data_IF_304380744015
#
_entry.id   IF_304380744015
#
_cell.length_a   1.000
_cell.length_b   1.000
_cell.length_c   1.000
_cell.angle_alpha   90.00
_cell.angle_beta   90.00
_cell.angle_gamma   90.00
#
_symmetry.space_group_name_H-M   'P 1'
#
loop_
_entity.id
_entity.type
_entity.pdbx_description
1 polymer ?
#
# COMPACT_ATOMS: atom_id res chain seq x y z
N UNK A 1 5.04 9.74 -14.18
CA UNK A 1 5.51 9.85 -12.35
C UNK A 1 3.79 9.14 -11.78
N UNK A 2 4.03 7.77 -12.31
CA UNK A 2 2.95 7.50 -11.16
C UNK A 2 3.11 5.77 -11.45
N UNK A 3 4.77 5.39 -11.28
CA UNK A 3 5.33 4.23 -10.88
C UNK A 3 4.90 3.17 -9.59
N UNK A 4 4.71 4.25 -8.44
CA UNK A 4 3.56 3.78 -7.42
C UNK A 4 2.35 3.15 -7.74
N UNK A 5 1.90 3.82 -8.31
CA UNK A 5 0.22 3.16 -8.44
C UNK A 5 0.36 2.08 -9.33
N UNK A 6 0.88 2.34 -10.36
CA UNK A 6 1.26 1.35 -11.44
C UNK A 6 1.54 -0.20 -11.18
N UNK A 7 2.63 0.19 -9.90
CA UNK A 7 3.14 -0.98 -8.84
C UNK A 7 2.19 -2.04 -8.18
N UNK A 8 1.14 -0.74 -7.52
CA UNK A 8 -0.02 -1.69 -6.94
C UNK A 8 -0.85 -1.93 -7.97
N UNK A 9 -1.11 -1.43 -9.13
CA UNK A 9 -2.09 -1.85 -9.71
C UNK A 9 -1.79 -3.58 -10.69
N UNK A 10 -0.06 -3.38 -10.98
CA UNK A 10 0.35 -4.87 -11.44
C UNK A 10 -0.36 -6.04 -10.26
N UNK A 11 0.66 -5.50 -9.02
CA UNK A 11 0.47 -6.39 -8.29
C UNK A 11 -0.96 -6.89 -7.30
N UNK A 12 -1.85 -5.99 -7.83
CA UNK A 12 -3.01 -6.72 -7.06
C UNK A 12 -3.89 -7.14 -8.13
N UNK A 13 -5.05 -8.48 -8.49
CA UNK A 13 -5.59 -8.74 -9.34
C UNK A 13 -7.21 -9.11 -9.27
N UNK A 14 -7.63 -9.19 -9.95
CA UNK A 14 -8.97 -9.63 -9.83
C UNK A 14 -9.45 -10.40 -8.99
N UNK A 15 -9.13 -11.40 -8.39
CA UNK A 15 -9.35 -11.83 -7.21
C UNK A 15 -9.48 -11.16 -5.63
N UNK A 16 -8.58 -10.11 -5.90
CA UNK A 16 -7.97 -9.28 -4.90
C UNK A 16 -9.03 -8.30 -4.47
N UNK A 17 -9.52 -8.20 -5.67
CA UNK A 17 -10.53 -6.51 -5.95
C UNK A 17 -12.24 -7.42 -5.20
N UNK A 18 -12.55 -8.31 -5.99
CA UNK A 18 -13.76 -9.51 -5.46
C UNK A 18 -13.76 -9.79 -4.16
N UNK A 19 -12.62 -9.60 -3.40
CA UNK A 19 -12.63 -9.92 -1.74
C UNK A 19 -13.02 -8.84 -0.90
N UNK A 20 -13.13 -7.42 -1.42
CA UNK A 20 -13.50 -6.41 -1.02
C UNK A 20 -14.63 -5.62 -1.62
N UNK A 21 -15.24 -6.57 -2.59
CA UNK A 21 -16.23 -6.28 -3.00
C UNK A 21 -15.72 -4.96 -4.10
N UNK A 22 -14.83 -4.64 -5.01
CA UNK A 22 -14.61 -3.77 -5.79
C UNK A 22 -14.26 -4.32 -7.07
N UNK A 23 -14.42 -3.49 -8.07
CA UNK A 23 -13.64 -3.55 -9.15
C UNK A 23 -12.20 -2.81 -9.65
N UNK A 24 -11.42 -3.44 -10.25
CA UNK A 24 -10.35 -2.96 -10.71
C UNK A 24 -10.92 -1.81 -11.89
N UNK A 25 -9.88 -1.00 -11.70
CA UNK A 25 -10.14 -0.18 -12.92
C UNK A 25 -9.07 0.78 -12.69
N UNK A 26 -8.99 2.42 -12.72
CA UNK A 26 -8.21 3.82 -13.08
C UNK A 26 -7.17 3.73 -11.84
N UNK A 27 -6.40 4.96 -11.73
CA UNK A 27 -5.50 5.14 -10.31
C UNK A 27 -6.24 5.95 -9.79
N UNK A 28 -7.13 7.14 -10.10
CA UNK A 28 -7.91 7.47 -9.42
C UNK A 28 -8.72 7.07 -8.85
N UNK A 29 -9.31 6.12 -9.39
CA UNK A 29 -10.40 5.05 -8.72
C UNK A 29 -9.70 4.49 -7.74
N UNK A 30 -8.72 3.68 -7.89
CA UNK A 30 -7.76 2.99 -6.59
C UNK A 30 -7.83 4.03 -5.30
N UNK A 31 -7.30 5.06 -5.49
CA UNK A 31 -6.93 5.67 -4.47
C UNK A 31 -8.17 6.25 -3.97
N UNK A 32 -9.41 6.84 -4.62
CA UNK A 32 -10.36 6.71 -4.17
C UNK A 32 -11.39 5.76 -3.70
N UNK A 33 -11.13 4.69 -3.94
CA UNK A 33 -11.57 3.05 -3.09
C UNK A 33 -10.37 3.24 -2.01
N UNK A 34 -9.06 3.20 -2.17
CA UNK A 34 -8.60 3.13 -0.86
C UNK A 34 -8.80 3.84 0.43
N UNK A 35 -9.19 5.18 -0.07
CA UNK A 35 -9.66 6.15 1.37
C UNK A 35 -11.10 6.21 1.59
N UNK A 36 -12.04 5.52 0.66
CA UNK A 36 -13.37 5.28 1.36
C UNK A 36 -13.06 3.86 2.20
N UNK A 37 -12.47 2.76 1.49
CA UNK A 37 -12.50 1.40 2.49
C UNK A 37 -11.04 1.61 3.49
N UNK A 38 -10.63 2.56 4.17
CA UNK A 38 -9.57 2.59 4.68
C UNK A 38 -10.07 2.19 6.08
N UNK A 39 -9.02 1.45 6.73
CA UNK A 39 -9.46 0.46 8.07
C UNK A 39 -8.15 0.82 8.77
N UNK A 40 -8.13 0.66 10.21
CA UNK A 40 -7.26 0.81 11.33
C UNK A 40 -6.50 -0.02 10.82
N UNK A 41 -4.79 -0.06 10.40
CA UNK A 41 -3.78 -1.38 10.08
C UNK A 41 -3.32 -2.22 11.51
N UNK A 42 -4.48 -2.60 12.32
CA UNK A 42 -3.98 -3.36 13.28
C UNK A 42 -3.40 -4.65 13.16
N UNK A 43 -3.68 -5.08 12.24
CA UNK A 43 -3.13 -6.69 12.61
C UNK A 43 -1.94 -6.25 11.25
N UNK A 44 -1.08 -4.75 10.79
CA UNK A 44 -0.06 -5.15 10.22
C UNK A 44 1.01 -4.77 11.13
N UNK A 45 2.47 -5.49 10.69
CA UNK A 45 3.61 -5.28 11.67
C UNK A 45 4.21 -5.14 10.43
N UNK A 46 5.01 -3.62 11.07
CA UNK A 46 5.66 -2.51 10.08
C UNK A 46 7.30 -3.16 10.85
N UNK A 47 8.46 -3.81 9.95
CA UNK A 47 9.88 -4.28 10.05
C UNK A 47 9.74 -5.19 11.44
N UNK A 48 8.46 -5.99 11.43
CA UNK A 48 8.25 -6.92 12.68
C UNK A 48 7.37 -6.03 14.13
N UNK A 49 7.12 -4.97 14.11
CA UNK A 49 6.79 -4.11 15.07
C UNK A 49 5.43 -3.74 14.78
N UNK A 50 5.01 -3.51 16.12
CA UNK A 50 3.19 -2.95 15.92
C UNK A 50 3.31 -1.88 15.76
N UNK A 51 2.59 -1.29 14.53
CA UNK A 51 1.84 0.20 15.32
C UNK A 51 1.68 0.70 16.31
N UNK A 52 2.12 1.51 16.83
CA UNK A 52 1.03 2.29 18.18
C UNK A 52 -0.46 3.00 17.35
N UNK A 53 -1.26 3.24 18.17
CA UNK A 53 -2.53 4.03 18.23
C UNK A 53 -2.25 5.16 17.48
N UNK A 54 -1.24 5.89 17.96
CA UNK A 54 -0.90 7.55 17.72
C UNK A 54 -0.35 7.29 15.97
N UNK A 55 0.43 6.15 15.61
CA UNK A 55 1.16 6.15 14.02
C UNK A 55 -0.10 5.97 13.13
N UNK A 56 -0.82 4.66 13.94
CA UNK A 56 -2.28 4.25 12.87
C UNK A 56 -3.21 5.26 12.44
N UNK A 57 -2.98 6.30 13.60
CA UNK A 57 -3.74 7.65 13.39
C UNK A 57 -3.50 8.33 12.22
N UNK A 58 -1.90 8.62 12.13
CA UNK A 58 -0.96 9.61 11.74
C UNK A 58 -1.49 8.97 9.81
N UNK A 59 -0.88 7.60 10.03
CA UNK A 59 -1.19 6.96 7.95
C UNK A 59 -2.76 7.19 7.74
N UNK A 60 -3.76 7.13 8.69
CA UNK A 60 -4.97 7.19 8.82
C UNK A 60 -5.25 9.03 7.89
N UNK A 61 -4.50 9.53 8.79
CA UNK A 61 -4.70 10.75 8.28
C UNK A 61 -4.28 11.23 6.90
N UNK A 62 -2.94 11.04 6.74
CA UNK A 62 -2.23 11.08 5.99
C UNK A 62 -2.89 10.60 4.95
N UNK A 63 -3.76 9.61 5.00
CA UNK A 63 -4.62 8.82 3.48
C UNK A 63 -5.48 9.68 3.02
N UNK A 64 -6.22 10.21 4.40
CA UNK A 64 -7.43 10.99 4.17
C UNK A 64 -6.64 12.30 3.28
N UNK A 65 -5.78 12.92 3.75
CA UNK A 65 -4.80 14.50 3.21
C UNK A 65 -4.30 14.30 1.54
N UNK A 66 -4.44 13.04 1.51
CA UNK A 66 -3.66 12.87 -0.03
C UNK A 66 -4.72 13.41 -1.15
N UNK A 67 -3.96 14.31 -1.56
CA UNK A 67 -4.55 14.47 -2.85
C UNK A 67 -4.46 14.27 -4.23
N UNK A 68 -5.20 13.49 -4.64
CA UNK A 68 -6.07 12.75 -5.84
C UNK A 68 -5.37 13.46 -7.25
N UNK A 69 -5.64 14.60 -7.28
CA UNK A 69 -5.15 15.30 -8.42
C UNK A 69 -3.91 16.13 -8.44
N UNK A 70 -2.83 15.79 -7.70
CA UNK A 70 -1.26 15.60 -7.56
C UNK A 70 -0.83 14.11 -8.26
N UNK A 71 -1.84 13.42 -8.44
CA UNK A 71 -1.02 11.92 -9.18
C UNK A 71 -0.29 12.46 -10.37
N UNK A 72 -0.27 13.03 -11.20
CA UNK A 72 0.95 13.65 -12.34
C UNK A 72 2.42 13.43 -11.54
N UNK A 73 2.23 14.22 -10.42
CA UNK A 73 3.54 14.65 -9.49
C UNK A 73 4.17 13.49 -9.06
N UNK A 74 3.41 12.11 -9.11
CA UNK A 74 3.88 11.37 -8.19
C UNK A 74 3.35 11.20 -6.77
N UNK A 75 3.45 10.07 -5.91
CA UNK A 75 4.00 9.27 -4.60
C UNK A 75 5.27 9.18 -4.07
N UNK A 76 5.19 10.23 -3.11
CA UNK A 76 6.16 9.68 -2.53
C UNK A 76 6.38 9.10 -1.68
N UNK A 77 7.31 7.43 -1.83
CA UNK A 77 7.24 6.27 -1.26
C UNK A 77 7.94 6.58 -0.15
N UNK A 78 7.66 6.24 1.10
CA UNK A 78 8.86 6.20 2.31
C UNK A 78 8.86 4.99 2.63
N UNK A 79 10.07 5.22 3.89
CA UNK A 79 10.30 3.52 4.50
C UNK A 79 9.26 2.95 5.47
N UNK A 80 8.26 4.23 5.81
CA UNK A 80 6.91 3.80 6.51
C UNK A 80 5.64 4.17 5.82
N UNK A 81 5.16 3.65 4.39
CA UNK A 81 4.35 4.20 3.96
C UNK A 81 3.16 3.97 4.17
N UNK A 82 1.78 4.59 4.37
CA UNK A 82 0.76 4.83 4.49
C UNK A 82 -0.33 3.92 3.55
N UNK A 83 -0.19 3.92 2.23
CA UNK A 83 -0.66 2.99 1.92
C UNK A 83 -0.45 1.93 1.16
N UNK A 84 0.91 1.80 1.29
CA UNK A 84 1.64 0.14 1.24
C UNK A 84 0.68 -0.70 2.84
N UNK A 85 1.03 -0.21 3.80
CA UNK A 85 0.22 -0.03 5.26
C UNK A 85 -1.12 -0.78 5.32
N UNK A 86 -1.68 0.04 4.43
CA UNK A 86 -3.64 -0.35 4.11
C UNK A 86 -3.67 -1.53 3.35
N UNK A 87 -3.11 -1.47 2.37
CA UNK A 87 -3.08 -2.31 0.94
C UNK A 87 -2.47 -3.72 2.29
N UNK A 88 -1.74 -3.65 2.97
CA UNK A 88 -1.25 -5.02 4.01
C UNK A 88 -2.51 -5.53 4.17
N UNK A 89 -3.07 -4.33 5.50
CA UNK A 89 -4.28 -4.57 6.18
C UNK A 89 -5.56 -5.65 5.40
N UNK A 90 -6.14 -4.53 4.40
CA UNK A 90 -7.18 -4.41 3.43
C UNK A 90 -7.11 -5.96 2.51
N UNK A 91 -6.02 -5.91 1.72
CA UNK A 91 -5.88 -7.38 0.72
C UNK A 91 -5.45 -8.35 1.42
N UNK A 92 -5.14 -8.30 2.93
CA UNK A 92 -4.36 -9.46 3.62
C UNK A 92 -3.42 -9.84 3.00
N UNK A 93 -2.25 -9.33 2.93
CA UNK A 93 -1.56 -9.36 1.86
C UNK A 93 -0.26 -9.48 2.65
N UNK A 94 1.17 -9.93 2.75
CA UNK A 94 2.40 -9.46 3.15
C UNK A 94 2.92 -8.27 2.02
N UNK A 95 3.73 -7.58 2.23
CA UNK A 95 4.77 -6.63 1.12
C UNK A 95 6.28 -6.67 1.56
N UNK A 96 6.87 -7.48 0.58
CA UNK A 96 8.47 -7.02 0.87
C UNK A 96 8.28 -6.27 -0.11
N UNK A 97 9.24 -4.63 0.46
CA UNK A 97 9.65 -3.51 -0.17
C UNK A 97 11.16 -3.23 -0.49
N UNK A 98 12.05 -3.66 -1.36
CA UNK A 98 13.30 -3.66 -1.72
C UNK A 98 13.12 -2.09 -2.05
N UNK A 99 13.71 -0.99 -0.84
CA UNK A 99 14.00 0.13 -0.84
C UNK A 99 16.02 0.46 -1.01
N UNK A 100 16.44 0.59 -2.27
CA UNK A 100 17.92 0.83 -2.46
C UNK A 100 18.64 -1.00 -2.07
N UNK A 101 19.17 -0.68 -1.07
CA UNK A 101 19.37 -1.92 -1.04
C UNK A 101 18.48 -2.39 0.42
N UNK A 102 17.59 -2.06 1.30
CA UNK A 102 17.01 -2.47 2.35
C UNK A 102 15.50 -2.91 2.05
N UNK A 103 15.32 -4.13 2.56
CA UNK A 103 13.86 -4.57 2.07
C UNK A 103 13.39 -4.53 3.59
N UNK A 104 12.42 -3.71 3.63
CA UNK A 104 11.51 -3.24 3.86
C UNK A 104 9.78 -4.37 4.10
N UNK A 105 9.28 -4.63 5.31
CA UNK A 105 8.29 -5.87 5.57
C UNK A 105 7.45 -4.99 6.11
N UNK A 106 6.30 -5.41 5.45
CA UNK A 106 4.92 -5.04 6.17
C UNK A 106 4.20 -6.59 5.71
N UNK A 107 4.09 -7.42 7.22
CA UNK A 107 3.29 -8.42 7.12
C UNK A 107 1.86 -8.42 8.10
N UNK A 108 0.60 -8.81 7.07
CA UNK A 108 -0.52 -9.38 8.13
C UNK A 108 -0.58 -10.14 8.78
N UNK A 109 -0.55 -10.14 10.23
CA UNK A 109 -0.87 -11.32 11.23
C UNK A 109 -1.86 -11.97 11.52
N UNK A 110 -3.35 -11.73 10.64
CA UNK A 110 -4.69 -12.27 10.68
C UNK A 110 -4.32 -13.28 10.10
N UNK A 111 -4.05 -13.04 8.85
CA UNK A 111 -4.15 -13.97 7.51
C UNK A 111 -3.21 -13.52 6.56
N UNK A 112 -3.16 -14.59 5.88
CA UNK A 112 -1.99 -14.13 4.65
C UNK A 112 -2.72 -15.28 3.40
N UNK A 113 -2.81 -14.45 2.00
CA UNK A 113 -4.00 -14.75 1.05
C UNK A 113 -2.02 -15.19 -0.03
N UNK A 114 -1.03 -14.18 0.06
CA UNK A 114 -0.12 -13.84 -0.82
C UNK A 114 0.95 -12.91 -0.17
N UNK A 115 1.97 -13.22 -0.71
CA UNK A 115 3.03 -11.56 -0.70
C UNK A 115 3.36 -10.36 -2.33
N UNK A 116 3.37 -9.79 -1.84
CA UNK A 116 3.74 -8.77 -2.98
C UNK A 116 4.96 -8.25 -2.79
N UNK A 117 5.45 -7.98 -4.34
CA UNK A 117 7.43 -7.82 -4.08
C UNK A 117 7.27 -6.39 -4.51
N UNK A 118 7.81 -5.40 -4.09
CA UNK A 118 8.11 -3.95 -4.60
C UNK A 118 9.73 -3.91 -4.63
N UNK A 119 10.32 -2.71 -6.01
CA UNK A 119 11.36 -2.45 -5.57
C UNK A 119 11.25 -0.95 -5.78
N UNK A 120 12.19 0.01 -5.31
CA UNK A 120 12.17 1.81 -5.93
C UNK A 120 13.46 2.19 -5.74
N UNK A 121 13.77 2.86 -6.09
CA UNK A 121 15.34 3.93 -5.78
C UNK A 121 14.57 5.41 -5.88
N UNK A 122 15.04 5.88 -5.91
CA UNK A 122 14.92 7.28 -5.79
C UNK A 122 14.59 8.25 -6.69
N UNK A 123 14.17 7.52 -7.92
CA UNK A 123 13.44 7.84 -8.99
C UNK A 123 11.93 7.12 -9.46
N UNK A 124 11.94 5.66 -9.14
CA UNK A 124 11.14 4.65 -9.69
C UNK A 124 10.70 3.86 -8.60
N UNK A 125 9.71 3.56 -8.19
CA UNK A 125 8.69 2.31 -7.83
C UNK A 125 8.11 1.00 -8.49
N UNK A 126 8.57 -0.40 -8.45
CA UNK A 126 8.04 -1.38 -9.39
C UNK A 126 7.78 -2.11 -8.67
N UNK A 127 6.43 -2.72 -9.38
CA UNK A 127 6.36 -4.44 -8.94
C UNK A 127 7.20 -5.26 -9.54
N UNK A 128 8.11 -5.75 -8.81
CA UNK A 128 9.32 -6.93 -8.89
C UNK A 128 9.09 -8.52 -8.93
N UNK A 129 7.55 -8.93 -9.11
CA UNK A 129 7.43 -10.53 -9.34
C UNK A 129 6.53 -10.53 -10.71
#
# INVERSE_FOLDING_TARGET
MTCFWDGVMKSLNKNDFDLINEKKSSHIELITMLKRRKIPMINVLWENQKLSKKEIKEHLLAIDEYDINCIPGGHLTSSCDSFLLLICELFKVNIEHMYMIHTIKYSNTKEVRKTLYYSSNDKHFVFSR
#
